data_IF_506570874379
#
_entry.id   IF_506570874379
#
_cell.length_a   1.000
_cell.length_b   1.000
_cell.length_c   1.000
_cell.angle_alpha   90.00
_cell.angle_beta   90.00
_cell.angle_gamma   90.00
#
_symmetry.space_group_name_H-M   'P 1'
#
loop_
_entity.id
_entity.type
_entity.pdbx_description
1 polymer ?
#
# COMPACT_ATOMS: atom_id res chain seq x y z
N UNK A 1 -13.52 20.07 -12.12
CA UNK A 1 -11.70 19.59 -11.72
C UNK A 1 -11.93 18.26 -12.21
N UNK A 2 -11.08 18.19 -13.23
CA UNK A 2 -11.07 16.41 -13.75
C UNK A 2 -10.18 15.71 -12.39
N UNK A 3 -10.91 15.64 -11.59
CA UNK A 3 -9.76 15.07 -10.96
C UNK A 3 -9.37 13.39 -11.03
N UNK A 4 -8.06 13.34 -12.26
CA UNK A 4 -7.68 12.20 -12.77
C UNK A 4 -6.92 11.10 -11.65
N UNK A 5 -6.93 11.88 -10.20
CA UNK A 5 -6.07 11.09 -9.44
C UNK A 5 -6.67 10.60 -8.32
N UNK A 6 -6.30 9.94 -7.54
CA UNK A 6 -6.84 8.84 -5.93
C UNK A 6 -5.98 9.41 -5.37
N UNK A 7 -6.51 9.38 -3.76
CA UNK A 7 -5.41 9.19 -2.82
C UNK A 7 -5.77 8.24 -1.82
N UNK A 8 -4.34 6.86 -1.80
CA UNK A 8 -4.09 5.96 -0.93
C UNK A 8 -3.51 5.94 0.00
N UNK A 9 -4.06 5.72 1.12
CA UNK A 9 -3.37 5.68 2.55
C UNK A 9 -3.21 4.45 3.21
N UNK A 10 -3.08 3.97 3.86
CA UNK A 10 -3.27 2.65 4.99
C UNK A 10 -1.88 2.69 5.83
N UNK A 11 -2.27 1.40 6.63
CA UNK A 11 -1.34 1.03 7.66
C UNK A 11 -0.75 -0.70 7.39
N UNK A 12 -0.05 -0.75 7.56
CA UNK A 12 1.02 -1.92 7.59
C UNK A 12 1.21 -2.52 9.13
N UNK A 13 0.83 -3.69 9.24
CA UNK A 13 1.01 -4.34 10.42
C UNK A 13 1.21 -5.62 10.91
N UNK A 14 1.87 -6.78 11.19
CA UNK A 14 1.93 -8.23 11.68
C UNK A 14 0.65 -8.54 12.46
N UNK A 15 0.33 -9.49 11.44
CA UNK A 15 -1.12 -10.36 11.56
C UNK A 15 -1.35 -11.00 13.30
N UNK A 16 -0.36 -11.48 13.78
CA UNK A 16 -0.22 -12.02 15.23
C UNK A 16 0.11 -11.37 15.71
N UNK A 17 1.11 -10.45 16.11
CA UNK A 17 1.73 -9.83 17.22
C UNK A 17 0.82 -8.57 17.30
N UNK A 18 -0.20 -7.51 16.22
CA UNK A 18 -0.39 -7.12 16.18
C UNK A 18 -0.09 -5.41 16.35
N UNK A 19 1.40 -5.59 15.64
CA UNK A 19 2.35 -4.84 15.92
C UNK A 19 2.44 -4.05 14.45
N UNK A 20 2.52 -2.82 14.93
CA UNK A 20 2.81 -1.49 13.41
C UNK A 20 4.35 -1.88 12.72
N UNK A 21 4.55 -2.23 11.59
CA UNK A 21 5.58 -2.36 10.97
C UNK A 21 6.11 -1.14 10.14
N UNK A 22 7.56 -0.68 11.03
CA UNK A 22 8.07 0.49 10.17
C UNK A 22 8.73 0.46 9.02
N UNK A 23 9.01 0.78 8.14
CA UNK A 23 9.95 0.79 6.73
C UNK A 23 9.28 -0.56 6.24
N UNK A 24 8.43 -1.16 5.82
CA UNK A 24 7.25 -2.30 4.79
C UNK A 24 7.35 -1.50 3.45
N UNK A 25 7.95 -1.70 2.62
CA UNK A 25 7.73 -0.82 1.49
C UNK A 25 6.63 -1.43 0.90
N UNK A 26 5.72 -0.38 0.77
CA UNK A 26 4.56 -0.58 -0.27
C UNK A 26 4.67 -0.17 -1.61
N UNK A 27 3.76 -1.02 -2.77
CA UNK A 27 4.18 -0.70 -4.24
C UNK A 27 3.28 -0.56 -4.59
N UNK A 28 2.52 0.64 -5.42
CA UNK A 28 1.28 0.14 -6.06
C UNK A 28 2.22 0.56 -7.90
N UNK A 29 1.76 -0.58 -7.95
CA UNK A 29 2.30 -0.91 -9.42
C UNK A 29 0.96 -1.05 -10.84
N UNK A 30 1.14 -0.55 -11.92
CA UNK A 30 0.42 -0.99 -13.21
C UNK A 30 1.13 -0.88 -14.59
N UNK A 31 1.00 -0.96 -15.22
CA UNK A 31 1.90 -1.20 -16.57
C UNK A 31 2.52 0.13 -16.97
N UNK A 32 2.26 1.73 -16.75
CA UNK A 32 2.46 2.40 -17.08
C UNK A 32 3.35 3.57 -15.63
N UNK A 33 2.60 3.00 -14.52
CA UNK A 33 3.17 3.99 -13.15
C UNK A 33 3.59 3.18 -12.14
N UNK A 34 4.54 3.45 -11.18
CA UNK A 34 4.93 3.25 -10.32
C UNK A 34 4.73 3.92 -8.98
N UNK A 35 4.35 3.44 -7.99
CA UNK A 35 4.52 4.77 -6.52
C UNK A 35 5.31 3.51 -5.45
N UNK A 36 5.74 4.12 -4.68
CA UNK A 36 6.44 3.46 -3.80
C UNK A 36 7.11 4.06 -2.88
N UNK A 37 6.42 3.93 -1.23
CA UNK A 37 6.84 4.30 -0.39
C UNK A 37 6.48 3.43 0.99
N UNK A 38 7.92 3.73 1.81
CA UNK A 38 8.10 2.85 3.19
C UNK A 38 7.06 3.40 4.40
N UNK A 39 6.52 2.57 4.56
CA UNK A 39 6.16 2.84 6.12
C UNK A 39 6.04 3.59 7.20
N UNK A 40 6.00 4.15 7.54
CA UNK A 40 6.61 5.68 9.08
C UNK A 40 6.63 4.56 9.87
N UNK A 41 6.99 5.13 11.38
CA UNK A 41 7.48 4.83 12.94
C UNK A 41 5.76 4.35 13.38
N UNK A 42 4.65 4.82 12.65
CA UNK A 42 3.14 4.27 12.92
C UNK A 42 2.69 3.52 11.94
N UNK A 43 3.31 2.61 11.03
CA UNK A 43 3.03 1.94 10.41
C UNK A 43 2.07 2.45 8.96
N UNK A 44 2.15 3.79 8.79
CA UNK A 44 1.36 4.13 7.78
C UNK A 44 2.20 4.82 6.33
N UNK A 45 1.23 4.62 5.31
CA UNK A 45 1.67 5.23 4.06
C UNK A 45 0.42 6.15 3.70
N UNK A 46 1.07 7.09 2.81
CA UNK A 46 0.39 7.66 1.71
C UNK A 46 1.08 8.26 0.74
N UNK A 47 -0.28 7.49 -0.31
CA UNK A 47 0.02 7.87 -1.82
C UNK A 47 -0.87 9.56 -2.32
N UNK A 48 -0.37 10.40 -2.33
CA UNK A 48 -1.38 11.20 -3.18
C UNK A 48 -1.22 11.10 -4.37
N UNK A 49 -2.45 11.70 -5.52
CA UNK A 49 -2.02 12.21 -6.98
C UNK A 49 -1.94 10.50 -7.45
N UNK A 50 -2.53 9.71 -7.28
CA UNK A 50 -2.32 8.30 -7.59
C UNK A 50 -3.28 8.16 -9.01
N UNK A 51 -2.64 8.15 -10.17
CA UNK A 51 -3.57 8.62 -11.68
C UNK A 51 -4.61 7.37 -11.29
N UNK A 52 -5.47 7.38 -11.87
CA UNK A 52 -6.95 6.29 -11.21
C UNK A 52 -6.46 5.24 -13.00
N UNK A 53 -6.73 4.15 -11.95
CA UNK A 53 -6.90 2.82 -13.03
C UNK A 53 -6.37 1.17 -11.89
N UNK A 54 -6.36 0.07 -12.70
CA UNK A 54 -5.94 -0.88 -11.77
C UNK A 54 -4.84 -1.38 -11.66
N UNK A 55 -4.13 -1.12 -10.26
CA UNK A 55 -2.75 -1.64 -9.64
C UNK A 55 -2.73 -2.86 -8.88
N UNK A 56 -1.65 -3.59 -9.08
CA UNK A 56 -0.89 -4.58 -8.06
C UNK A 56 -0.46 -3.50 -7.11
N UNK A 57 -0.96 -3.73 -5.74
CA UNK A 57 -0.40 -3.61 -4.04
C UNK A 57 0.15 -4.59 -4.50
N UNK A 58 1.82 -4.58 -3.90
CA UNK A 58 2.16 -5.27 -3.17
C UNK A 58 2.98 -4.34 -1.80
N UNK A 59 3.14 -5.48 -0.75
CA UNK A 59 4.14 -4.82 0.67
C UNK A 59 5.27 -6.15 0.49
N UNK A 60 6.25 -5.10 1.30
CA UNK A 60 7.41 -6.28 1.25
C UNK A 60 7.98 -5.97 2.75
N UNK A 61 8.54 -6.85 3.57
CA UNK A 61 9.17 -6.59 4.95
C UNK A 61 10.50 -7.99 5.30
N UNK A 62 11.15 -7.21 6.00
CA UNK A 62 12.18 -8.41 6.00
C UNK A 62 12.14 -9.48 6.91
N UNK A 63 11.76 -10.92 6.69
CA UNK A 63 11.07 -11.95 7.62
C UNK A 63 10.22 -11.69 7.46
N UNK A 64 9.05 -12.06 6.56
CA UNK A 64 7.58 -11.98 6.22
C UNK A 64 7.44 -12.05 4.98
N UNK A 65 6.14 -12.80 4.58
CA UNK A 65 5.93 -13.18 3.35
C UNK A 65 5.67 -11.67 2.53
N UNK A 66 5.36 -11.86 1.14
CA UNK A 66 5.31 -10.91 0.41
C UNK A 66 3.54 -10.65 0.29
N UNK A 67 3.15 -9.83 0.56
CA UNK A 67 1.54 -9.00 0.75
C UNK A 67 1.44 -8.69 -0.61
N UNK A 68 0.65 -9.15 -1.80
CA UNK A 68 -0.19 -9.35 -2.58
C UNK A 68 -1.63 -8.56 -2.78
N UNK A 69 -2.12 -8.12 -3.95
CA UNK A 69 -3.28 -7.68 -4.03
C UNK A 69 -3.70 -7.02 -5.18
N UNK A 70 -5.11 -6.64 -5.73
CA UNK A 70 -5.09 -5.70 -6.67
C UNK A 70 -5.93 -4.74 -5.98
N UNK A 71 -5.96 -3.29 -6.70
CA UNK A 71 -7.23 -2.46 -6.59
C UNK A 71 -7.33 -1.81 -7.61
N UNK A 72 -8.68 -1.44 -8.16
CA UNK A 72 -9.41 -0.63 -9.16
C UNK A 72 -9.08 0.99 -8.29
N UNK A 73 -8.75 1.68 -8.87
CA UNK A 73 -8.97 3.14 -8.44
C UNK A 73 -9.46 3.98 -9.72
N UNK A 74 -11.10 4.56 -8.99
CA UNK A 74 -11.64 5.74 -9.72
C UNK A 74 -11.11 6.91 -9.44
N UNK A 75 -11.71 7.78 -10.40
CA UNK A 75 -11.05 9.07 -10.26
C UNK A 75 -11.88 10.04 -8.84
N UNK A 76 -11.09 10.59 -8.21
CA UNK A 76 -11.28 11.48 -7.01
C UNK A 76 -11.46 10.48 -5.62
N UNK A 77 -11.23 8.71 -5.64
CA UNK A 77 -10.97 7.85 -4.42
C UNK A 77 -10.07 8.85 -3.56
N UNK A 78 -11.01 8.30 -2.06
CA UNK A 78 -9.90 8.56 -1.25
C UNK A 78 -9.74 6.94 -0.47
N UNK A 79 -8.61 5.89 -0.50
CA UNK A 79 -8.82 4.83 -0.16
C UNK A 79 -8.21 4.38 1.21
N UNK A 80 -8.47 3.82 1.55
CA UNK A 80 -7.79 3.23 3.48
C UNK A 80 -7.52 1.98 3.42
N UNK A 81 -6.52 1.42 3.21
CA UNK A 81 -5.91 -0.02 2.99
C UNK A 81 -5.45 -0.22 4.13
N UNK A 82 -5.57 -1.87 4.76
CA UNK A 82 -4.77 -2.37 5.83
C UNK A 82 -4.28 -3.38 5.20
N UNK A 83 -2.77 -3.83 5.58
CA UNK A 83 -1.70 -4.91 5.05
C UNK A 83 -0.94 -5.17 6.10
N UNK A 84 -2.18 -6.73 5.91
CA UNK A 84 -1.08 -7.80 7.22
C UNK A 84 -0.30 -8.17 6.77
N UNK A 85 1.11 -8.45 7.32
CA UNK A 85 2.20 -9.29 7.21
C UNK A 85 2.25 -10.80 7.88
N UNK A 86 2.53 -11.50 7.43
CA UNK A 86 2.60 -12.91 8.38
C UNK A 86 3.97 -13.42 8.14
N UNK A 87 5.19 -13.84 9.08
CA UNK A 87 6.31 -14.06 8.87
C UNK A 87 6.19 -15.45 8.52
N UNK A 88 7.57 -15.67 7.31
CA UNK A 88 8.29 -16.57 6.85
C UNK A 88 8.48 -18.09 7.68
N UNK A 89 8.27 -18.24 8.46
CA UNK A 89 9.09 -19.00 9.66
C UNK A 89 7.92 -19.51 10.58
#
# INVERSE_FOLDING_TARGET
>A
MDTTTSNVTGNVFDVREKLVLEGAVVTLMNQQYTYRQASNGEGNFDFSHVVSGKYEVSSRFLGYYTFKDSIQLEPGDIVNIKIGHITDW
#
